data_IF_014644139913
#
_entry.id   IF_014644139913
#
_cell.length_a   1.000
_cell.length_b   1.000
_cell.length_c   1.000
_cell.angle_alpha   90.00
_cell.angle_beta   90.00
_cell.angle_gamma   90.00
#
_symmetry.space_group_name_H-M   'P 1'
#
loop_
_entity.id
_entity.type
_entity.pdbx_description
1 polymer ?
#
# COMPACT_ATOMS: atom_id res chain seq x y z
N UNK A 1 4.72 11.84 -17.33
CA UNK A 1 3.81 12.16 -16.54
C UNK A 1 4.07 11.18 -15.42
N UNK A 2 4.18 11.26 -14.17
CA UNK A 2 4.40 10.62 -13.21
C UNK A 2 2.82 9.96 -12.84
N UNK A 3 2.91 8.14 -12.54
CA UNK A 3 2.07 7.67 -11.99
C UNK A 3 1.10 8.24 -10.17
N UNK A 4 -0.34 8.61 -10.78
CA UNK A 4 -0.98 9.01 -10.03
C UNK A 4 -1.71 7.62 -9.88
N UNK A 5 -1.52 7.29 -8.20
CA UNK A 5 -1.52 6.06 -7.08
C UNK A 5 -3.30 6.42 -6.44
N UNK A 6 -4.47 5.20 -6.14
CA UNK A 6 -5.39 5.61 -5.69
C UNK A 6 -5.38 5.09 -4.13
N UNK A 7 -5.92 5.34 -3.57
CA UNK A 7 -6.28 4.84 -2.16
C UNK A 7 -7.82 4.03 -2.42
N UNK A 8 -6.95 1.80 -1.40
CA UNK A 8 -7.98 1.43 -1.75
C UNK A 8 -8.85 1.77 -0.29
N UNK A 9 -10.11 2.06 -0.11
CA UNK A 9 -11.13 2.20 0.33
C UNK A 9 -12.47 1.37 0.39
N UNK A 10 -12.50 0.30 1.43
CA UNK A 10 -14.10 -0.37 1.36
C UNK A 10 -14.01 -0.82 -0.33
N UNK A 11 -12.91 -1.70 -0.87
CA UNK A 11 -12.85 -3.04 -2.43
C UNK A 11 -12.62 -1.24 -2.82
N UNK A 12 -12.98 -0.17 -3.09
CA UNK A 12 -12.63 0.38 -4.65
C UNK A 12 -11.53 1.42 -4.06
N UNK A 13 -11.25 2.04 -5.22
CA UNK A 13 -9.84 2.82 -5.88
C UNK A 13 -10.64 4.27 -5.69
N UNK A 14 -10.01 5.21 -4.59
CA UNK A 14 -10.45 6.61 -4.30
C UNK A 14 -9.41 7.41 -4.47
N UNK A 15 -9.94 8.49 -5.16
CA UNK A 15 -8.91 10.22 -4.78
C UNK A 15 -9.82 11.27 -4.84
N UNK A 16 -8.83 12.28 -3.94
CA UNK A 16 -9.49 13.02 -3.75
C UNK A 16 -9.08 14.28 -4.48
N UNK A 17 -9.00 14.34 -5.55
CA UNK A 17 -8.51 15.31 -6.68
C UNK A 17 -7.47 16.67 -6.24
N UNK A 18 -7.04 17.02 -5.20
CA UNK A 18 -5.67 16.88 -4.18
C UNK A 18 -4.62 15.90 -4.61
N UNK A 19 -3.26 16.27 -4.64
CA UNK A 19 -2.34 15.05 -4.81
C UNK A 19 -0.91 15.69 -3.89
N UNK A 20 -0.33 14.23 -3.28
CA UNK A 20 0.65 14.54 -2.47
C UNK A 20 1.79 14.25 -3.67
N UNK A 21 2.73 14.84 -3.75
CA UNK A 21 4.26 14.07 -4.92
C UNK A 21 4.84 13.24 -4.09
N UNK A 22 5.24 12.58 -4.38
CA UNK A 22 6.10 11.02 -3.98
C UNK A 22 7.65 11.47 -4.47
N UNK A 23 8.16 11.91 -3.65
CA UNK A 23 9.93 12.54 -4.37
C UNK A 23 11.29 11.58 -4.44
N UNK A 24 11.50 11.36 -5.40
CA UNK A 24 13.16 10.47 -4.91
C UNK A 24 14.00 10.93 -4.06
N UNK A 25 14.28 10.78 -2.56
CA UNK A 25 15.38 11.58 -1.95
C UNK A 25 16.81 11.84 -2.91
N UNK A 26 17.47 10.96 -3.36
CA UNK A 26 18.65 11.10 -4.17
C UNK A 26 18.46 11.79 -5.35
N UNK A 27 17.41 11.94 -6.02
CA UNK A 27 17.26 13.15 -7.47
C UNK A 27 16.67 14.61 -7.14
N UNK A 28 15.47 14.30 -6.21
CA UNK A 28 14.71 15.68 -5.85
C UNK A 28 13.54 15.38 -7.28
N UNK A 29 13.67 14.00 -7.60
CA UNK A 29 12.41 13.77 -8.47
C UNK A 29 10.94 13.74 -8.14
N UNK A 30 9.85 14.06 -8.67
CA UNK A 30 8.45 13.24 -8.52
C UNK A 30 8.81 12.06 -9.14
N UNK A 31 8.52 10.88 -8.35
CA UNK A 31 8.29 9.72 -8.76
C UNK A 31 7.13 8.89 -8.54
N UNK A 32 6.06 9.64 -8.06
CA UNK A 32 4.37 9.93 -8.51
C UNK A 32 3.61 9.79 -7.78
N UNK A 33 2.42 10.36 -7.21
CA UNK A 33 1.69 11.16 -6.77
C UNK A 33 0.31 10.74 -6.25
N UNK A 34 -0.14 10.68 -4.71
CA UNK A 34 -0.98 9.56 -4.30
C UNK A 34 -1.94 11.09 -3.91
N UNK A 35 -3.43 10.51 -3.53
CA UNK A 35 -4.49 11.32 -3.07
C UNK A 35 -4.21 12.12 -2.03
N UNK A 36 -4.71 13.08 -1.49
CA UNK A 36 -4.32 14.11 -0.29
C UNK A 36 -5.58 13.84 0.39
N UNK A 37 -5.65 12.91 1.10
CA UNK A 37 -6.39 12.42 2.09
C UNK A 37 -6.86 13.32 3.45
N UNK A 38 -7.82 13.36 3.77
CA UNK A 38 -8.40 14.43 4.88
C UNK A 38 -9.27 13.59 6.12
N UNK A 39 -10.16 14.20 6.84
CA UNK A 39 -11.14 13.91 7.29
C UNK A 39 -11.76 13.30 6.94
N UNK A 40 -12.50 13.49 6.26
CA UNK A 40 -13.86 12.14 5.67
C UNK A 40 -13.27 11.28 4.46
N UNK A 41 -11.81 11.02 3.93
CA UNK A 41 -11.66 9.92 3.78
C UNK A 41 -11.56 8.75 4.70
N UNK A 42 -10.38 9.47 5.69
CA UNK A 42 -10.45 8.56 7.00
C UNK A 42 -11.71 8.00 7.86
N UNK A 43 -12.70 9.15 7.42
CA UNK A 43 -13.87 8.27 8.27
C UNK A 43 -14.77 7.45 7.39
N UNK A 44 -14.35 7.23 6.19
CA UNK A 44 -14.72 6.30 5.39
C UNK A 44 -13.71 5.06 5.71
N UNK A 45 -12.91 5.11 5.78
CA UNK A 45 -11.95 4.11 5.94
C UNK A 45 -12.18 3.25 7.09
N UNK A 46 -12.28 3.93 8.69
CA UNK A 46 -12.73 3.76 9.68
C UNK A 46 -14.09 3.18 9.96
N UNK A 47 -15.18 3.75 9.49
CA UNK A 47 -16.26 3.45 9.09
C UNK A 47 -16.45 1.87 8.37
N UNK A 48 -15.75 1.74 7.20
CA UNK A 48 -16.21 0.40 6.35
C UNK A 48 -15.05 -0.61 6.86
N UNK A 49 -14.25 -0.55 7.94
CA UNK A 49 -13.06 -1.43 8.54
C UNK A 49 -14.28 -1.96 10.02
N UNK A 50 -14.89 -1.10 10.36
CA UNK A 50 -15.53 -1.40 11.54
C UNK A 50 -16.92 -2.41 11.00
N UNK A 51 -17.42 -2.63 9.64
CA UNK A 51 -18.62 -2.40 9.37
C UNK A 51 -18.27 -4.46 8.86
N UNK A 52 -16.78 -4.58 8.14
CA UNK A 52 -16.12 -5.37 7.81
C UNK A 52 -15.85 -6.52 9.37
N UNK A 53 -15.22 -5.54 10.42
CA UNK A 53 -14.86 -6.49 11.49
C UNK A 53 -15.92 -7.32 12.19
N UNK A 54 -17.33 -6.49 11.82
CA UNK A 54 -18.67 -8.08 12.53
C UNK A 54 -18.61 -9.08 11.40
N UNK A 55 -18.30 -8.99 10.45
CA UNK A 55 -17.82 -10.88 9.94
C UNK A 55 -16.61 -11.38 9.90
N UNK A 56 -15.40 -10.42 9.60
CA UNK A 56 -14.65 -11.17 9.24
C UNK A 56 -13.66 -11.50 10.76
N UNK A 57 -14.32 -10.72 11.81
CA UNK A 57 -13.85 -11.42 12.96
C UNK A 57 -14.56 -12.90 13.20
N UNK A 58 -15.34 -13.56 12.38
CA UNK A 58 -15.55 -14.61 12.87
C UNK A 58 -15.50 -15.71 11.88
N UNK A 59 -14.41 -15.27 10.83
CA UNK A 59 -13.84 -16.17 9.47
C UNK A 59 -12.85 -17.09 10.37
N UNK A 60 -13.00 -18.34 9.88
CA UNK A 60 -12.04 -19.49 10.38
C UNK A 60 -10.54 -19.39 10.38
N UNK A 61 -9.82 -19.27 11.08
CA UNK A 61 -8.09 -19.69 10.77
C UNK A 61 -7.80 -20.04 9.66
N UNK A 62 -7.94 -20.81 9.46
CA UNK A 62 -7.79 -21.17 8.11
C UNK A 62 -8.40 -20.36 6.54
N UNK A 63 -8.84 -20.31 6.80
CA UNK A 63 -9.36 -18.50 5.88
C UNK A 63 -8.69 -17.73 5.73
N UNK A 64 -8.54 -17.08 6.90
CA UNK A 64 -7.83 -16.09 7.31
C UNK A 64 -6.19 -16.64 7.53
N UNK A 65 -5.60 -17.35 7.58
CA UNK A 65 -3.99 -17.89 6.97
C UNK A 65 -4.38 -17.93 5.49
N UNK A 66 -5.15 -18.49 4.56
CA UNK A 66 -4.78 -18.40 3.10
C UNK A 66 -4.51 -16.79 2.79
N UNK A 67 -5.53 -15.85 3.41
CA UNK A 67 -5.55 -15.11 3.08
C UNK A 67 -4.30 -13.83 3.09
N UNK A 68 -3.56 -14.10 4.57
CA UNK A 68 -1.94 -13.65 4.34
C UNK A 68 -1.21 -14.31 4.08
N UNK A 69 -1.23 -15.77 3.45
CA UNK A 69 -0.31 -17.00 2.48
C UNK A 69 -0.67 -15.66 1.07
N UNK A 70 -1.69 -15.63 0.78
CA UNK A 70 -1.54 -15.05 -0.96
C UNK A 70 -1.48 -13.80 -1.25
N UNK A 71 -1.25 -12.73 0.15
CA UNK A 71 -0.73 -11.52 0.47
C UNK A 71 0.59 -11.86 0.58
N UNK A 72 1.45 -13.14 1.26
CA UNK A 72 3.01 -12.87 1.15
C UNK A 72 3.31 -13.48 -0.19
N UNK A 73 2.34 -14.13 -0.93
CA UNK A 73 2.62 -14.90 -2.44
C UNK A 73 3.05 -13.86 -3.70
N UNK A 74 2.03 -12.88 -2.99
CA UNK A 74 1.31 -11.58 -3.88
C UNK A 74 3.05 -10.67 -3.80
N UNK A 75 3.01 -10.12 -2.94
CA UNK A 75 4.51 -9.39 -2.69
C UNK A 75 5.90 -10.45 -2.68
N UNK A 76 6.28 -11.40 -2.97
CA UNK A 76 7.33 -12.01 -3.16
C UNK A 76 7.10 -12.18 -4.54
N UNK A 77 5.98 -12.68 -5.39
CA UNK A 77 6.06 -12.72 -6.74
C UNK A 77 6.52 -10.96 -7.14
N UNK A 78 6.17 -9.94 -6.95
CA UNK A 78 6.38 -8.91 -7.44
C UNK A 78 7.62 -8.23 -6.74
N UNK A 79 8.30 -8.56 -6.30
CA UNK A 79 9.39 -8.67 -4.97
C UNK A 79 10.59 -7.55 -5.83
N UNK A 80 10.84 -7.45 -7.34
CA UNK A 80 11.82 -6.67 -7.79
C UNK A 80 11.29 -5.82 -8.20
N UNK A 81 9.75 -5.66 -8.86
CA UNK A 81 9.37 -4.00 -8.54
C UNK A 81 9.33 -3.70 -7.73
N UNK A 82 8.97 -3.73 -5.96
CA UNK A 82 8.29 -3.51 -4.73
C UNK A 82 10.10 -2.97 -4.07
N UNK A 83 11.27 -3.89 -4.35
CA UNK A 83 12.28 -2.92 -3.64
C UNK A 83 13.08 -1.90 -4.40
N UNK A 84 12.25 -1.84 -5.55
CA UNK A 84 13.32 -1.13 -6.24
C UNK A 84 12.24 0.65 -6.20
N UNK A 85 11.19 -0.08 -5.81
CA UNK A 85 9.94 1.15 -5.78
C UNK A 85 10.33 1.80 -4.15
N UNK A 86 11.05 1.36 -3.80
CA UNK A 86 10.94 1.47 -1.78
C UNK A 86 12.36 1.44 -1.81
N UNK A 87 13.71 1.57 -2.58
CA UNK A 87 14.47 2.64 -2.54
C UNK A 87 14.43 3.80 -3.39
N UNK A 88 14.13 3.46 -4.55
CA UNK A 88 13.61 5.11 -5.08
C UNK A 88 12.41 6.15 -4.24
N UNK A 89 11.36 5.53 -3.18
CA UNK A 89 11.12 6.29 -2.05
C UNK A 89 11.76 6.33 -1.67
N UNK A 90 13.00 6.06 -0.32
CA UNK A 90 13.12 5.82 0.76
C UNK A 90 14.87 6.48 0.50
N UNK A 91 15.22 5.90 -0.49
CA UNK A 91 16.64 6.54 -0.26
C UNK A 91 17.48 5.36 0.06
N UNK A 92 16.84 4.37 0.57
CA UNK A 92 17.64 2.75 1.47
C UNK A 92 18.97 2.00 0.45
N UNK A 93 20.08 1.40 0.44
CA UNK A 93 20.20 0.36 -0.38
C UNK A 93 19.69 -0.09 -0.68
N UNK A 94 19.57 -0.98 -2.22
CA UNK A 94 18.66 -1.82 -2.99
C UNK A 94 18.56 -3.35 -1.63
N UNK A 95 20.02 -3.96 -1.01
CA UNK A 95 20.03 -4.91 -0.22
C UNK A 95 18.98 -4.81 1.12
N UNK A 96 18.60 -3.57 1.70
CA UNK A 96 18.47 -3.70 2.69
C UNK A 96 16.63 -3.27 2.50
N UNK A 97 16.22 -2.86 0.76
CA UNK A 97 15.01 -3.01 0.68
C UNK A 97 14.62 -4.31 0.22
N UNK A 98 15.73 -4.98 -0.09
CA UNK A 98 15.21 -6.36 -0.87
C UNK A 98 15.33 -7.48 1.13
N UNK A 99 15.75 -7.24 1.79
CA UNK A 99 15.33 -7.86 3.17
C UNK A 99 13.93 -7.60 3.23
N UNK A 100 13.54 -6.36 3.28
CA UNK A 100 12.44 -6.11 3.57
C UNK A 100 11.16 -6.63 3.16
N UNK A 101 11.12 -6.57 1.85
CA UNK A 101 10.38 -7.31 1.32
C UNK A 101 10.18 -8.72 1.25
N UNK A 102 11.15 -9.23 1.26
CA UNK A 102 11.62 -10.90 1.15
C UNK A 102 11.56 -11.40 2.45
N UNK A 103 11.81 -10.60 3.60
CA UNK A 103 11.32 -11.20 5.34
C UNK A 103 9.51 -11.27 5.47
N UNK A 104 8.94 -10.56 4.26
CA UNK A 104 7.17 -10.52 4.74
C UNK A 104 6.78 -12.28 4.23
#
# INVERSE_FOLDING_TARGET
MVTKYKNLIDGKMIETGEWCDVVNPATEEVIGEVPKCGKDELDQAVAAARRAFKTWKNTPIEERRAAIMAISGAIKENGEELYRLLTAEQGKPHEQAQGEIFGA
#
